data_IF_567706016758
#
_entry.id   IF_567706016758
#
_cell.length_a   1.000
_cell.length_b   1.000
_cell.length_c   1.000
_cell.angle_alpha   90.00
_cell.angle_beta   90.00
_cell.angle_gamma   90.00
#
_symmetry.space_group_name_H-M   'P 1'
#
loop_
_entity.id
_entity.type
_entity.pdbx_description
1 polymer ?
#
# COMPACT_ATOMS: atom_id res chain seq x y z
N UNK A 1 9.48 -17.71 9.94
CA UNK A 1 9.21 -16.20 9.44
C UNK A 1 9.24 -15.53 10.37
N UNK A 2 10.29 -14.91 10.52
CA UNK A 2 10.08 -13.66 11.28
C UNK A 2 9.20 -12.33 10.58
N UNK A 3 9.14 -11.15 11.22
CA UNK A 3 8.06 -10.23 11.24
C UNK A 3 8.46 -9.58 10.21
N UNK A 4 9.92 -9.67 9.71
CA UNK A 4 10.62 -9.04 8.30
C UNK A 4 10.36 -9.88 6.81
N UNK A 5 10.08 -11.39 7.11
CA UNK A 5 9.86 -12.43 6.13
C UNK A 5 8.39 -11.87 5.67
N UNK A 6 7.31 -11.68 6.85
CA UNK A 6 6.07 -11.16 6.22
C UNK A 6 5.81 -10.01 5.60
N UNK A 7 6.55 -8.95 6.10
CA UNK A 7 6.36 -7.89 5.26
C UNK A 7 7.05 -7.93 3.86
N UNK A 8 7.77 -8.63 3.48
CA UNK A 8 8.33 -9.03 1.77
C UNK A 8 7.51 -10.10 1.56
N UNK A 9 6.72 -10.96 2.16
CA UNK A 9 5.61 -12.10 1.86
C UNK A 9 4.38 -10.88 1.38
N UNK A 10 4.17 -10.21 2.25
CA UNK A 10 2.74 -8.92 2.00
C UNK A 10 2.72 -8.34 0.62
N UNK A 11 4.11 -7.82 0.49
CA UNK A 11 4.65 -6.97 -0.84
C UNK A 11 4.27 -7.67 -1.64
N UNK A 12 4.87 -9.23 -2.02
CA UNK A 12 5.05 -9.65 -2.86
C UNK A 12 3.63 -10.22 -3.57
N UNK A 13 2.78 -10.13 -2.46
CA UNK A 13 1.16 -10.96 -2.57
C UNK A 13 0.22 -9.78 -3.02
N UNK A 14 0.83 -8.80 -2.88
CA UNK A 14 0.12 -7.31 -3.59
C UNK A 14 0.87 -6.86 -4.91
N UNK A 15 2.23 -7.48 -5.47
CA UNK A 15 2.68 -6.87 -6.06
C UNK A 15 1.99 -8.23 -7.38
N UNK A 16 1.82 -9.33 -7.10
CA UNK A 16 1.11 -10.03 -7.01
C UNK A 16 -0.74 -10.07 -7.91
N UNK A 17 -1.32 -8.86 -7.14
CA UNK A 17 -2.78 -8.66 -7.17
C UNK A 17 -3.26 -10.38 -6.17
N UNK A 18 -2.57 -10.92 -5.73
CA UNK A 18 -3.29 -11.89 -5.12
C UNK A 18 -3.50 -11.80 -3.36
N UNK A 19 -4.86 -11.49 -3.41
CA UNK A 19 -6.34 -10.55 -2.53
C UNK A 19 -6.20 -12.23 -1.51
N UNK A 20 -6.15 -13.30 -1.85
CA UNK A 20 -6.62 -14.08 -0.62
C UNK A 20 -4.87 -14.40 0.17
N UNK A 21 -3.66 -13.92 -0.34
CA UNK A 21 -2.69 -14.21 0.38
C UNK A 21 -2.93 -12.45 1.28
N UNK A 22 -2.84 -11.58 0.57
CA UNK A 22 -3.14 -10.28 1.44
C UNK A 22 -3.84 -10.71 2.55
N UNK A 23 -4.98 -11.00 2.18
CA UNK A 23 -6.14 -10.92 3.48
C UNK A 23 -5.61 -12.03 4.65
N UNK A 24 -5.09 -13.18 4.10
CA UNK A 24 -3.97 -14.18 4.92
C UNK A 24 -3.50 -13.15 5.93
N UNK A 25 -2.15 -12.82 5.03
CA UNK A 25 -1.20 -12.11 5.73
C UNK A 25 -1.81 -10.65 6.70
N UNK A 26 -2.98 -10.13 6.40
CA UNK A 26 -2.95 -8.89 6.95
C UNK A 26 -3.99 -9.84 8.46
N UNK A 27 -4.79 -9.84 7.92
CA UNK A 27 -6.21 -10.69 8.97
C UNK A 27 -5.40 -11.64 10.15
N UNK A 28 -4.90 -12.60 9.28
CA UNK A 28 -4.45 -13.70 10.33
C UNK A 28 -2.61 -14.28 10.70
N UNK A 29 -2.15 -13.34 10.19
CA UNK A 29 -0.43 -13.50 10.21
C UNK A 29 -0.50 -11.94 11.15
N UNK A 30 -1.43 -11.09 11.18
CA UNK A 30 -1.35 -9.83 11.80
C UNK A 30 0.19 -9.23 11.07
N UNK A 31 0.05 -9.19 9.82
CA UNK A 31 1.62 -8.28 9.16
C UNK A 31 1.30 -6.88 9.24
N UNK A 32 2.33 -6.46 9.78
CA UNK A 32 2.22 -4.53 9.72
C UNK A 32 2.17 -4.27 7.93
N UNK A 33 1.09 -3.78 7.94
CA UNK A 33 1.09 -2.73 6.56
C UNK A 33 1.51 -1.95 6.10
N UNK A 34 2.07 -1.45 6.83
CA UNK A 34 3.65 -0.13 6.63
C UNK A 34 4.65 -0.60 6.65
N UNK A 35 5.24 -1.87 6.90
CA UNK A 35 6.28 -2.58 6.99
C UNK A 35 6.92 -2.10 5.55
N UNK A 36 8.35 -2.12 5.24
CA UNK A 36 9.25 -1.64 4.31
C UNK A 36 9.67 -2.61 3.72
N UNK A 37 10.03 -3.05 2.82
CA UNK A 37 10.41 -3.93 1.69
C UNK A 37 12.26 -3.65 1.98
N UNK A 38 13.37 -4.41 2.52
CA UNK A 38 14.69 -3.84 2.12
C UNK A 38 15.10 -3.99 0.98
N UNK A 39 16.12 -3.50 0.23
CA UNK A 39 16.95 -2.83 -0.78
C UNK A 39 17.23 -1.87 -1.07
N UNK A 40 17.39 -1.55 -2.02
CA UNK A 40 17.78 -0.24 -2.83
C UNK A 40 16.19 0.70 -2.99
N UNK A 41 15.58 0.43 -2.85
CA UNK A 41 14.26 1.11 -3.55
C UNK A 41 12.93 0.41 -2.04
N UNK A 42 13.55 0.67 -1.05
CA UNK A 42 12.43 0.30 0.41
C UNK A 42 10.96 0.95 -0.47
N UNK A 43 9.74 -0.32 -0.03
CA UNK A 43 8.36 0.25 -0.32
C UNK A 43 7.46 -0.52 0.65
N UNK A 44 6.51 0.37 0.72
CA UNK A 44 5.52 0.03 1.31
C UNK A 44 4.09 -1.08 0.40
N UNK A 45 3.59 -2.12 1.08
CA UNK A 45 2.67 -2.32 0.37
C UNK A 45 1.95 -1.44 -0.67
N UNK A 46 1.34 -0.48 -0.09
CA UNK A 46 0.81 0.68 -0.85
C UNK A 46 1.49 0.99 -1.79
N UNK A 47 2.72 1.68 -1.87
CA UNK A 47 3.75 1.61 -2.50
C UNK A 47 3.91 0.79 -3.93
N UNK A 48 4.10 -0.34 -3.62
CA UNK A 48 4.04 -1.48 -4.71
C UNK A 48 2.54 -1.42 -5.17
N UNK A 49 1.19 -1.26 -4.95
CA UNK A 49 0.13 -1.20 -5.48
C UNK A 49 0.18 -0.30 -6.85
N UNK A 50 0.59 0.91 -6.07
CA UNK A 50 1.08 2.23 -6.91
C UNK A 50 1.96 2.20 -8.14
N UNK A 51 2.75 1.43 -7.99
CA UNK A 51 3.66 0.78 -9.18
C UNK A 51 3.09 -0.09 -10.45
N UNK A 52 2.59 -0.59 -9.78
CA UNK A 52 1.36 -1.32 -10.70
C UNK A 52 0.30 -1.34 -10.77
N UNK A 53 -0.35 -0.58 -10.26
CA UNK A 53 -1.47 0.25 -10.58
C UNK A 53 -2.27 -0.44 -11.29
N UNK A 54 -2.85 -1.85 -11.54
CA UNK A 54 -3.86 -2.51 -12.35
C UNK A 54 -5.46 -2.18 -11.50
N UNK A 55 -6.77 -2.51 -12.39
CA UNK A 55 -7.99 -2.46 -11.21
C UNK A 55 -8.11 -2.93 -10.39
N UNK A 56 -7.77 -4.57 -10.54
CA UNK A 56 -7.68 -5.31 -9.10
C UNK A 56 -6.58 -4.91 -8.10
N UNK A 57 -5.63 -3.97 -7.95
CA UNK A 57 -4.74 -4.14 -7.36
C UNK A 57 -5.82 -2.64 -6.31
N UNK A 58 -7.17 -2.07 -6.64
CA UNK A 58 -7.91 -1.41 -6.59
C UNK A 58 -8.83 -1.56 -4.93
N UNK A 59 -8.69 -2.83 -4.93
CA UNK A 59 -9.32 -3.45 -3.61
C UNK A 59 -8.80 -3.92 -2.92
N UNK A 60 -7.25 -4.17 -3.51
CA UNK A 60 -6.41 -4.58 -2.21
C UNK A 60 -5.80 -3.62 -1.71
N UNK A 61 -6.02 -2.37 -2.02
CA UNK A 61 -5.05 -0.93 -2.00
C UNK A 61 -6.61 -0.32 -0.80
N UNK A 62 -7.97 -0.48 -1.22
CA UNK A 62 -9.15 -0.04 -0.01
C UNK A 62 -8.98 -1.07 1.01
N UNK A 63 -8.45 -2.13 0.86
CA UNK A 63 -8.49 -3.21 1.93
C UNK A 63 -7.27 -2.49 2.54
N UNK A 64 -5.81 -2.27 2.23
CA UNK A 64 -4.44 -1.67 3.13
C UNK A 64 -5.22 -0.04 3.66
N UNK A 65 -5.81 0.24 2.92
CA UNK A 65 -6.11 1.38 3.70
C UNK A 65 -6.65 1.31 5.35
N UNK A 66 -8.21 0.49 4.69
CA UNK A 66 -8.94 0.01 5.55
C UNK A 66 -8.72 -0.56 6.94
N UNK A 67 -7.45 -0.86 7.34
CA UNK A 67 -6.45 -1.76 7.74
C UNK A 67 -5.19 -0.67 8.19
N UNK A 68 -5.12 0.97 8.09
CA UNK A 68 -4.43 1.39 8.51
C UNK A 68 -2.85 1.66 7.72
N UNK A 69 -2.79 1.18 6.55
CA UNK A 69 -2.19 1.99 5.65
C UNK A 69 -1.33 3.17 5.62
N UNK A 70 -1.08 3.27 5.75
CA UNK A 70 -0.46 5.32 5.56
C UNK A 70 -0.25 5.80 4.40
N UNK A 71 -1.13 5.80 3.63
CA UNK A 71 -0.68 6.85 2.04
C UNK A 71 0.10 7.61 2.00
N UNK A 72 0.52 8.34 3.11
CA UNK A 72 1.76 9.55 3.40
C UNK A 72 2.96 9.19 3.65
N UNK A 73 3.59 7.58 3.81
CA UNK A 73 4.37 7.58 4.53
C UNK A 73 5.48 7.20 3.18
N UNK A 74 6.85 8.20 3.97
CA UNK A 74 8.02 8.58 3.09
C UNK A 74 8.62 7.24 3.26
N UNK A 75 8.97 6.30 1.74
CA UNK A 75 11.05 5.92 2.07
C UNK A 75 11.50 6.57 0.91
N UNK A 76 12.80 6.26 2.06
CA UNK A 76 13.81 7.00 1.75
C UNK A 76 15.38 5.58 1.37
N UNK A 77 15.81 5.84 0.17
CA UNK A 77 16.67 6.90 -0.71
C UNK A 77 15.54 7.04 -1.75
N UNK A 78 14.43 6.77 -1.98
CA UNK A 78 13.61 6.69 -3.22
C UNK A 78 13.11 8.23 -3.55
N UNK A 79 13.16 8.97 -4.59
CA UNK A 79 12.94 10.26 -5.00
C UNK A 79 10.92 10.17 -5.23
N UNK A 80 10.66 9.13 -5.37
CA UNK A 80 9.48 8.59 -5.49
C UNK A 80 8.61 7.56 -4.34
N UNK A 81 9.09 7.96 -3.05
CA UNK A 81 8.83 7.84 -1.51
C UNK A 81 7.55 8.10 -1.39
N UNK A 82 6.76 8.43 -2.29
CA UNK A 82 5.25 8.33 -1.16
C UNK A 82 4.54 7.45 -2.79
N UNK A 83 3.25 7.05 -2.00
CA UNK A 83 2.28 6.17 -2.86
C UNK A 83 1.53 7.19 -4.14
N UNK A 84 1.63 8.56 -4.04
CA UNK A 84 1.00 9.36 -5.03
C UNK A 84 2.34 9.62 -5.88
N UNK A 85 3.49 9.68 -5.74
CA UNK A 85 4.18 10.02 -6.40
C UNK A 85 4.63 8.52 -7.37
N UNK A 86 4.70 7.96 -6.56
CA UNK A 86 5.02 6.04 -7.33
C UNK A 86 4.44 6.34 -8.41
N UNK A 87 2.84 6.24 -8.68
CA UNK A 87 1.77 6.42 -8.99
C UNK A 87 1.83 7.01 -10.39
N UNK A 88 2.14 8.84 -10.45
CA UNK A 88 2.33 9.51 -11.23
C UNK A 88 3.98 9.26 -12.27
N UNK A 89 4.56 8.43 -11.48
CA UNK A 89 5.80 8.30 -12.21
C UNK A 89 5.68 7.16 -13.30
N UNK A 90 4.94 6.26 -12.36
CA UNK A 90 4.18 4.78 -13.41
C UNK A 90 3.22 5.61 -14.11
N UNK A 91 3.03 6.53 -14.38
CA UNK A 91 1.38 7.38 -15.11
C UNK A 91 0.49 5.91 -15.07
N UNK A 92 -0.41 5.70 -13.96
CA UNK A 92 -0.73 5.23 -13.44
C UNK A 92 -1.81 6.54 -12.80
N UNK A 93 -3.01 7.20 -13.57
CA UNK A 93 -3.36 8.21 -13.31
C UNK A 93 -4.73 7.97 -12.75
N UNK A 94 -5.47 6.64 -13.32
CA UNK A 94 -6.78 6.42 -12.41
C UNK A 94 -6.19 6.34 -11.15
N UNK A 95 -5.47 5.62 -10.76
CA UNK A 95 -4.98 5.19 -9.55
C UNK A 95 -4.29 6.67 -8.27
N UNK A 96 -3.77 7.62 -8.99
CA UNK A 96 -3.45 8.74 -8.47
C UNK A 96 -4.58 9.67 -8.36
N UNK A 97 -5.66 9.00 -9.31
CA UNK A 97 -6.88 9.69 -8.64
C UNK A 97 -7.58 9.19 -7.01
N UNK A 98 -7.70 8.13 -7.44
CA UNK A 98 -8.19 7.75 -6.55
C UNK A 98 -7.37 7.55 -5.08
N UNK A 99 -6.11 7.69 -5.52
CA UNK A 99 -5.61 7.80 -3.85
C UNK A 99 -5.73 9.26 -3.37
N UNK A 100 -6.06 10.01 -3.97
CA UNK A 100 -5.92 12.03 -4.09
C UNK A 100 -7.31 11.61 -3.29
N UNK A 101 -8.29 11.43 -4.14
CA UNK A 101 -9.80 11.04 -3.53
C UNK A 101 -9.86 10.47 -2.13
N UNK A 102 -8.94 9.43 -1.60
CA UNK A 102 -9.09 8.71 -0.36
C UNK A 102 -8.44 9.76 0.66
N UNK A 103 -7.46 10.07 0.50
CA UNK A 103 -6.63 11.36 1.31
C UNK A 103 -7.63 12.52 1.58
N UNK A 104 -8.21 12.98 0.94
CA UNK A 104 -9.34 14.17 0.46
C UNK A 104 -10.25 13.66 1.77
N UNK A 105 -11.22 12.62 1.12
CA UNK A 105 -11.93 11.82 2.28
C UNK A 105 -11.56 11.31 3.43
N UNK A 106 -10.31 11.04 3.81
CA UNK A 106 -9.91 10.78 5.27
C UNK A 106 -9.26 12.24 5.44
N UNK A 107 -9.70 13.28 5.12
CA UNK A 107 -8.78 14.64 5.74
C UNK A 107 -10.45 15.41 5.88
N UNK A 108 -11.46 14.63 5.31
CA UNK A 108 -13.26 15.55 5.20
C UNK A 108 -13.84 14.73 6.42
N UNK A 109 -13.69 13.61 6.86
CA UNK A 109 -14.77 12.99 7.51
C UNK A 109 -13.46 12.18 8.37
N UNK A 110 -14.01 12.73 10.03
CA UNK A 110 -13.36 12.31 11.43
C UNK A 110 -13.54 10.92 11.70
N UNK A 111 -12.97 10.10 11.39
CA UNK A 111 -12.91 8.60 11.91
C UNK A 111 -12.34 9.11 13.28
N UNK A 112 -13.62 9.54 14.11
CA UNK A 112 -13.49 8.90 15.80
C UNK A 112 -14.56 8.01 15.58
N UNK A 113 -14.53 7.16 16.11
CA UNK A 113 -15.43 6.04 16.32
C UNK A 113 -15.61 4.78 15.14
N UNK A 114 -14.95 3.92 14.81
CA UNK A 114 -15.03 2.53 15.26
C UNK A 114 -14.18 1.66 15.94
#
# INVERSE_FOLDING_TARGET
>A
MTLKDRGEALSLAVGRANKEAVYFLVNAAKTDVNGVTDGEYPATPLMISAYCGTHELQEITGFLISHRADINKKTTPTPFGTVLLTAIWKNKIEFSKFYSEWNRSSSNYIWKER
#
